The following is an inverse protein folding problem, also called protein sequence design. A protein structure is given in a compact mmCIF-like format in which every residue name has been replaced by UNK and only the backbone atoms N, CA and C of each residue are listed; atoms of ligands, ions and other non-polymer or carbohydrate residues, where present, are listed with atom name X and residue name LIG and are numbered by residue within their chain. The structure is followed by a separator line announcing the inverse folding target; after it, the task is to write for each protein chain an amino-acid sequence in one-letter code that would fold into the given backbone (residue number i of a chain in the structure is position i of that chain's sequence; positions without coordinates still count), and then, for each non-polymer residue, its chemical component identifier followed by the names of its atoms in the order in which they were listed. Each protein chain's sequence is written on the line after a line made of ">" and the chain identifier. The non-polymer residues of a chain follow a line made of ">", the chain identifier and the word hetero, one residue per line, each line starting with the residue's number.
data_IF_113112232175
#
_entry.id   IF_113112232175
#
_cell.length_a   1.000
_cell.length_b   1.000
_cell.length_c   1.000
_cell.angle_alpha   90.00
_cell.angle_beta   90.00
_cell.angle_gamma   90.00
#
_symmetry.space_group_name_H-M   'P 1'
#
loop_
_entity.id
_entity.type
_entity.pdbx_description
1 polymer ?
#
# COMPACT_ATOMS: atom_id res chain seq x y z
N UNK A 1 -16.26 15.88 25.26
CA UNK A 1 -16.91 14.57 24.60
C UNK A 1 -16.81 13.78 25.84
N UNK A 2 -17.58 13.55 26.94
CA UNK A 2 -18.06 13.18 28.06
C UNK A 2 -19.06 12.14 27.83
N UNK A 3 -19.41 10.96 28.10
CA UNK A 3 -20.57 9.99 28.18
C UNK A 3 -20.67 8.77 26.75
N UNK A 4 -19.12 8.87 26.18
CA UNK A 4 -19.16 8.11 24.87
C UNK A 4 -19.06 6.34 25.60
N UNK A 5 -19.89 6.02 25.80
CA UNK A 5 -19.35 4.23 26.18
C UNK A 5 -19.05 3.36 24.96
N UNK A 6 -17.46 3.42 25.72
CA UNK A 6 -17.10 2.17 24.11
C UNK A 6 -17.29 0.93 24.70
N UNK A 7 -17.80 0.37 25.42
CA UNK A 7 -18.22 -0.91 25.42
C UNK A 7 -19.99 -0.79 25.25
N UNK A 8 -20.83 0.28 25.08
CA UNK A 8 -22.18 -0.08 24.06
C UNK A 8 -22.46 0.31 23.24
N UNK A 9 -21.23 1.02 22.81
CA UNK A 9 -20.72 1.18 21.25
C UNK A 9 -20.40 0.36 20.31
N UNK A 10 -19.50 -0.66 21.68
CA UNK A 10 -19.15 -2.23 20.75
C UNK A 10 -20.09 -3.32 20.79
N UNK A 11 -20.85 -2.71 21.85
CA UNK A 11 -22.18 -3.89 22.00
C UNK A 11 -23.00 -3.44 21.23
N UNK A 12 -23.24 -2.23 20.36
CA UNK A 12 -24.04 -2.11 19.19
C UNK A 12 -23.22 -2.56 17.97
N UNK A 13 -22.13 -2.24 17.71
CA UNK A 13 -21.66 -2.65 16.81
C UNK A 13 -21.57 -4.28 16.31
N UNK A 14 -21.34 -4.95 17.25
CA UNK A 14 -21.64 -6.16 17.84
C UNK A 14 -22.76 -6.82 17.55
N UNK A 15 -23.83 -6.01 17.75
CA UNK A 15 -25.19 -6.61 17.79
C UNK A 15 -25.61 -6.05 16.01
N UNK A 16 -25.06 -5.08 15.65
CA UNK A 16 -25.60 -4.83 14.46
C UNK A 16 -25.24 -5.30 13.59
N UNK A 17 -23.48 -6.11 13.89
CA UNK A 17 -22.63 -7.01 12.71
C UNK A 17 -22.91 -8.26 12.99
N UNK A 18 -24.15 -8.59 14.00
CA UNK A 18 -24.72 -10.19 14.20
C UNK A 18 -26.38 -9.67 13.68
N UNK A 19 -26.90 -9.08 13.81
CA UNK A 19 -28.19 -8.47 13.86
C UNK A 19 -28.31 -8.74 11.88
N UNK A 20 -27.23 -8.37 11.13
CA UNK A 20 -27.49 -8.25 9.45
C UNK A 20 -27.06 -9.14 8.90
N UNK A 21 -26.93 -10.55 9.19
CA UNK A 21 -26.26 -11.76 8.64
C UNK A 21 -25.58 -11.36 6.99
N UNK A 22 -25.40 -10.13 6.71
CA UNK A 22 -25.21 -9.81 5.79
C UNK A 22 -24.15 -8.50 5.30
N UNK A 23 -23.08 -9.20 4.97
CA UNK A 23 -21.77 -8.78 4.77
C UNK A 23 -22.19 -7.41 3.64
N UNK A 24 -22.69 -6.91 2.79
CA UNK A 24 -22.67 -6.00 1.89
C UNK A 24 -23.10 -4.70 2.35
N UNK A 25 -23.41 -4.56 3.64
CA UNK A 25 -23.82 -3.28 3.74
C UNK A 25 -23.05 -2.59 4.95
N UNK A 26 -21.65 -3.18 5.60
CA UNK A 26 -20.96 -3.30 6.09
C UNK A 26 -19.88 -2.35 5.55
N UNK A 27 -19.43 -2.38 4.39
CA UNK A 27 -18.25 -1.19 3.83
C UNK A 27 -19.14 -0.32 3.61
N UNK A 28 -20.28 0.27 3.41
CA UNK A 28 -21.01 1.43 3.75
C UNK A 28 -20.83 1.77 5.03
N UNK A 29 -21.06 1.72 5.95
CA UNK A 29 -21.00 1.72 7.50
C UNK A 29 -19.54 2.08 7.84
N UNK A 30 -18.66 1.17 7.43
CA UNK A 30 -17.28 1.20 7.91
C UNK A 30 -16.36 2.32 7.05
N UNK A 31 -17.09 2.53 5.95
CA UNK A 31 -16.34 3.62 4.72
C UNK A 31 -16.79 4.85 5.29
N UNK A 32 -18.11 5.04 5.93
CA UNK A 32 -19.08 6.37 7.03
C UNK A 32 -17.96 6.85 7.92
N UNK A 33 -17.90 5.28 8.91
CA UNK A 33 -17.13 5.23 10.02
C UNK A 33 -15.21 5.47 9.61
N UNK A 34 -14.92 5.08 8.62
CA UNK A 34 -13.20 4.83 8.38
C UNK A 34 -13.52 6.66 7.91
N UNK A 35 -13.83 7.04 6.98
CA UNK A 35 -13.98 8.40 7.01
C UNK A 35 -14.36 9.39 7.98
N UNK A 36 -15.11 8.69 9.03
CA UNK A 36 -15.57 10.00 10.16
C UNK A 36 -14.03 10.12 11.02
N UNK A 37 -13.38 8.71 11.77
CA UNK A 37 -12.35 8.06 12.48
C UNK A 37 -11.08 9.07 11.98
N UNK A 38 -11.18 8.90 10.59
CA UNK A 38 -9.86 9.57 9.74
C UNK A 38 -10.05 11.34 9.62
N UNK A 39 -11.27 11.10 9.51
CA UNK A 39 -11.38 13.13 9.46
C UNK A 39 -10.71 13.13 10.99
N UNK A 40 -11.18 12.48 12.29
CA UNK A 40 -11.36 12.77 13.92
C UNK A 40 -9.73 12.64 13.61
N UNK A 41 -9.35 11.91 13.68
CA UNK A 41 -7.57 11.38 13.43
C UNK A 41 -6.56 12.57 12.82
N UNK A 42 -6.73 12.66 11.15
CA UNK A 42 -6.66 13.76 10.75
C UNK A 42 -7.01 15.78 11.16
N UNK A 43 -7.96 15.52 11.46
CA UNK A 43 -8.51 16.38 12.30
C UNK A 43 -7.39 16.56 13.50
N UNK A 44 -6.84 16.03 14.58
CA UNK A 44 -6.30 16.06 15.49
C UNK A 44 -4.68 15.76 15.18
N UNK A 45 -4.18 15.97 13.93
CA UNK A 45 -2.97 15.48 13.41
C UNK A 45 -2.75 16.49 12.58
N UNK A 46 -3.82 17.50 11.54
CA UNK A 46 -3.51 17.99 10.44
C UNK A 46 -4.17 19.46 10.64
N UNK A 47 -5.24 19.18 11.39
CA UNK A 47 -6.08 20.68 12.20
C UNK A 47 -5.87 21.00 13.44
N UNK A 48 -4.71 21.83 13.49
CA UNK A 48 -5.03 22.34 14.85
C UNK A 48 -5.70 23.44 14.95
N UNK A 49 -6.80 23.97 16.00
CA UNK A 49 -7.54 24.55 16.70
C UNK A 49 -7.93 25.92 15.93
N UNK A 50 -7.19 25.84 14.83
CA UNK A 50 -8.01 27.05 13.56
C UNK A 50 -8.70 27.08 12.89
N UNK A 51 -9.86 27.64 13.12
CA UNK A 51 -11.23 27.49 12.63
C UNK A 51 -11.36 27.19 11.25
N UNK A 52 -12.34 26.30 10.75
CA UNK A 52 -12.28 26.05 9.29
C UNK A 52 -12.73 27.26 8.19
N UNK A 53 -11.58 27.46 7.50
CA UNK A 53 -12.80 28.76 6.39
C UNK A 53 -12.76 28.20 5.31
N UNK A 54 -14.42 28.25 4.97
CA UNK A 54 -14.68 28.15 3.61
C UNK A 54 -14.07 29.40 2.90
N UNK A 55 -12.73 28.91 2.79
CA UNK A 55 -12.37 30.73 2.21
C UNK A 55 -11.93 30.25 0.74
N UNK A 56 -12.65 31.27 -0.22
CA UNK A 56 -12.78 31.67 -1.37
C UNK A 56 -10.92 31.89 -1.60
N UNK A 57 -10.26 32.42 -0.86
CA UNK A 57 -8.83 32.55 -1.01
C UNK A 57 -8.25 30.85 -0.44
N UNK A 58 -8.31 30.07 0.08
CA UNK A 58 -7.86 28.70 -0.20
C UNK A 58 -7.96 28.07 -1.68
N UNK A 59 -9.53 27.93 -2.31
CA UNK A 59 -9.74 27.62 -3.68
C UNK A 59 -8.95 28.29 -4.20
N UNK A 60 -8.72 29.98 -4.16
CA UNK A 60 -7.97 30.82 -5.17
C UNK A 60 -5.95 29.98 -5.08
N UNK A 61 -5.45 30.21 -4.09
CA UNK A 61 -4.35 29.27 -3.90
C UNK A 61 -4.09 28.02 -4.72
N UNK A 62 -5.21 26.95 -4.10
CA UNK A 62 -4.99 25.99 -4.74
C UNK A 62 -4.74 26.23 -6.04
N UNK A 63 -5.43 26.69 -6.42
CA UNK A 63 -5.65 27.22 -8.27
C UNK A 63 -4.17 27.81 -8.71
N UNK A 64 -4.05 28.95 -7.72
CA UNK A 64 -2.92 29.01 -8.04
C UNK A 64 -1.79 28.53 -8.05
N UNK A 65 -1.57 27.72 -6.91
CA UNK A 65 -0.67 26.79 -6.86
C UNK A 65 -0.26 25.55 -8.37
N UNK A 66 -1.16 25.37 -8.44
CA UNK A 66 -1.85 24.19 -9.62
C UNK A 66 -1.02 25.11 -10.90
N UNK A 67 -1.38 26.46 -11.09
CA UNK A 67 -1.07 27.07 -12.60
C UNK A 67 0.37 27.62 -12.65
N UNK A 68 1.07 27.53 -11.23
CA UNK A 68 2.44 27.12 -10.73
C UNK A 68 3.47 26.00 -10.90
N UNK A 69 2.93 25.36 -10.46
CA UNK A 69 3.31 23.89 -11.14
C UNK A 69 2.88 23.47 -12.56
N UNK A 70 2.02 24.23 -12.93
CA UNK A 70 1.83 23.61 -14.40
C UNK A 70 3.58 24.13 -15.14
N UNK A 71 3.10 25.83 -14.94
CA UNK A 71 4.17 26.57 -15.36
C UNK A 71 5.70 26.19 -15.12
N UNK A 72 5.88 26.05 -14.00
CA UNK A 72 7.38 25.44 -13.61
C UNK A 72 7.91 23.99 -14.09
N UNK A 73 7.14 22.97 -13.85
CA UNK A 73 6.94 22.11 -14.02
C UNK A 73 7.23 22.16 -16.14
N UNK A 74 6.39 22.76 -16.81
CA UNK A 74 7.49 23.31 -18.49
C UNK A 74 8.89 23.60 -18.27
N UNK A 75 9.52 24.87 -17.46
CA UNK A 75 10.57 25.31 -17.43
C UNK A 75 11.35 24.68 -16.99
N UNK A 76 10.84 23.32 -15.55
CA UNK A 76 11.97 22.74 -14.99
C UNK A 76 12.06 21.89 -16.09
N UNK A 77 11.57 20.92 -16.59
CA UNK A 77 11.86 20.08 -17.40
C UNK A 77 12.94 20.73 -18.58
N UNK A 78 12.22 22.32 -19.19
CA UNK A 78 13.26 22.80 -20.38
C UNK A 78 15.09 23.11 -19.47
N UNK A 79 14.83 23.35 -18.33
CA UNK A 79 16.02 23.83 -17.57
C UNK A 79 16.92 22.53 -17.22
N UNK A 80 16.51 21.66 -16.80
CA UNK A 80 17.10 20.04 -16.44
C UNK A 80 17.53 19.42 -17.42
N UNK A 81 17.10 19.55 -18.87
CA UNK A 81 17.70 19.26 -20.32
C UNK A 81 19.07 20.25 -20.59
N UNK A 82 18.91 21.73 -20.27
CA UNK A 82 20.11 22.55 -20.23
C UNK A 82 21.19 22.22 -19.71
N UNK A 83 21.13 21.54 -18.52
CA UNK A 83 21.59 21.27 -17.34
C UNK A 83 22.58 19.42 -17.30
N UNK A 84 21.49 18.75 -17.97
CA UNK A 84 21.97 17.27 -17.76
C UNK A 84 22.92 16.80 -18.66
N UNK A 85 23.03 17.72 -19.83
CA UNK A 85 24.39 17.38 -21.29
C UNK A 85 24.09 16.18 -21.68
N UNK A 86 23.48 15.83 -22.81
CA UNK A 86 23.45 14.61 -23.60
C UNK A 86 24.43 13.47 -23.13
N UNK A 87 24.23 12.87 -21.51
CA UNK A 87 25.02 11.82 -21.51
C UNK A 87 23.92 10.58 -22.17
N UNK A 88 23.47 9.95 -23.10
CA UNK A 88 22.88 9.40 -23.95
C UNK A 88 23.43 7.89 -22.66
N UNK A 89 22.39 8.08 -22.20
CA UNK A 89 22.67 6.84 -21.22
C UNK A 89 21.84 5.45 -21.97
N UNK A 90 22.67 4.63 -23.18
CA UNK A 90 22.08 3.61 -24.16
C UNK A 90 21.70 2.51 -22.88
N UNK A 91 21.18 2.81 -22.28
CA UNK A 91 20.64 1.04 -21.68
C UNK A 91 19.66 0.78 -22.98
N UNK A 92 19.97 -0.39 -23.50
CA UNK A 92 18.78 -0.98 -24.44
C UNK A 92 18.39 -1.68 -23.91
N UNK A 93 17.01 -1.05 -23.50
CA UNK A 93 15.62 -1.81 -22.96
C UNK A 93 15.30 -2.23 -24.43
N UNK A 94 15.49 -3.39 -24.47
CA UNK A 94 14.90 -4.51 -25.51
C UNK A 94 13.49 -4.58 -25.39
N UNK A 95 12.49 -4.60 -26.30
CA UNK A 95 11.37 -4.85 -26.49
C UNK A 95 11.18 -6.05 -25.78
N UNK A 96 10.41 -5.83 -24.40
CA UNK A 96 9.88 -7.35 -23.97
C UNK A 96 8.13 -6.90 -23.83
N UNK A 97 7.53 -8.04 -24.24
CA UNK A 97 5.94 -8.19 -23.91
C UNK A 97 5.33 -7.95 -22.87
N UNK A 98 6.43 -8.13 -21.72
CA UNK A 98 6.06 -7.97 -20.45
C UNK A 98 6.16 -7.09 -19.99
N UNK A 99 6.32 -6.04 -19.16
CA UNK A 99 6.44 -5.25 -18.03
C UNK A 99 5.98 -4.71 -16.71
N UNK A 100 6.68 -5.38 -15.78
CA UNK A 100 6.48 -5.35 -14.08
C UNK A 100 6.79 -3.36 -13.73
N UNK A 101 5.35 -3.51 -13.08
CA UNK A 101 5.48 -1.68 -13.14
C UNK A 101 5.71 -1.96 -11.35
N UNK A 102 6.67 -1.56 -10.92
CA UNK A 102 6.77 -1.41 -9.31
C UNK A 102 6.48 -0.24 -8.64
N UNK A 103 5.75 0.05 -7.81
CA UNK A 103 5.53 1.37 -6.80
C UNK A 103 5.88 1.06 -5.43
N UNK A 104 6.53 0.33 -4.72
CA UNK A 104 7.12 -0.01 -3.28
C UNK A 104 8.22 -1.02 -3.51
N UNK A 105 8.67 -0.90 -2.55
CA UNK A 105 9.99 -2.10 -2.07
C UNK A 105 8.86 -3.50 -2.32
N UNK A 106 8.31 -3.71 -1.24
CA UNK A 106 7.22 -4.87 -1.31
C UNK A 106 6.79 -4.96 -2.28
N UNK A 107 6.15 -4.54 -3.62
CA UNK A 107 5.81 -4.43 -4.90
C UNK A 107 7.15 -5.15 -5.71
N UNK A 108 8.14 -5.00 -5.41
CA UNK A 108 9.19 -4.90 -6.56
C UNK A 108 10.10 -6.28 -6.17
N UNK A 109 9.90 -6.38 -4.66
CA UNK A 109 9.93 -7.92 -4.79
C UNK A 109 9.53 -9.20 -5.22
N UNK A 110 8.65 -9.23 -5.19
CA UNK A 110 7.21 -10.01 -5.26
C UNK A 110 7.03 -9.88 -6.85
N UNK A 111 7.33 -8.81 -7.51
CA UNK A 111 7.25 -8.81 -9.11
C UNK A 111 8.32 -9.36 -9.65
N UNK A 112 9.52 -8.96 -9.00
CA UNK A 112 11.07 -9.77 -9.31
C UNK A 112 10.59 -11.30 -9.53
N UNK A 113 10.85 -12.07 -8.23
CA UNK A 113 9.79 -13.60 -8.02
C UNK A 113 9.15 -13.65 -9.22
N UNK A 114 8.25 -13.29 -9.38
CA UNK A 114 6.78 -13.50 -10.55
C UNK A 114 7.58 -13.33 -11.88
N UNK A 115 7.92 -12.45 -12.44
CA UNK A 115 8.67 -12.14 -13.85
C UNK A 115 10.24 -13.11 -14.31
N UNK A 116 10.92 -13.19 -13.21
CA UNK A 116 11.75 -14.36 -13.25
C UNK A 116 11.48 -15.90 -13.53
N UNK A 117 10.33 -15.75 -13.33
CA UNK A 117 9.98 -17.62 -12.89
C UNK A 117 9.23 -17.87 -13.77
N UNK A 118 7.60 -16.63 -14.14
CA UNK A 118 7.00 -16.71 -15.22
C UNK A 118 7.07 -16.01 -17.03
N UNK A 119 8.24 -14.90 -16.35
CA UNK A 119 8.27 -14.35 -17.50
C UNK A 119 9.79 -14.74 -18.60
N UNK A 120 9.42 -14.76 -19.83
CA UNK A 120 10.75 -15.10 -20.05
C UNK A 120 11.66 -14.17 -20.59
N UNK A 121 10.95 -12.89 -21.25
CA UNK A 121 11.57 -11.76 -21.42
C UNK A 121 10.42 -10.78 -20.42
N UNK A 122 10.95 -9.53 -20.10
CA UNK A 122 10.48 -8.75 -19.06
C UNK A 122 11.21 -7.44 -18.78
N UNK A 123 11.00 -6.38 -18.66
CA UNK A 123 11.55 -5.31 -18.39
C UNK A 123 10.63 -5.11 -16.77
N UNK A 124 11.13 -4.17 -16.21
CA UNK A 124 10.56 -3.69 -14.33
C UNK A 124 10.90 -2.05 -14.35
N UNK A 125 9.43 -1.22 -14.69
CA UNK A 125 9.38 -0.08 -14.55
C UNK A 125 9.50 0.62 -13.03
N UNK A 126 10.24 1.21 -12.68
CA UNK A 126 10.00 1.99 -11.36
C UNK A 126 9.43 3.52 -11.13
N UNK A 127 8.22 2.91 -10.26
CA UNK A 127 8.20 4.35 -10.41
C UNK A 127 8.27 5.22 -8.70
N UNK A 128 8.03 4.76 -7.61
CA UNK A 128 8.90 5.33 -6.50
C UNK A 128 9.68 4.61 -5.74
N UNK A 129 9.99 3.20 -6.30
CA UNK A 129 11.40 2.90 -5.75
C UNK A 129 12.25 3.54 -6.02
N UNK A 130 12.91 3.72 -4.87
CA UNK A 130 14.40 3.91 -4.70
C UNK A 130 14.84 3.20 -4.87
N UNK A 131 15.39 2.62 -6.06
CA UNK A 131 16.85 1.57 -6.70
C UNK A 131 17.85 1.76 -6.09
N UNK A 132 18.32 0.79 -4.45
CA UNK A 132 19.39 1.11 -3.71
C UNK A 132 19.93 0.57 -4.93
N UNK A 133 21.16 0.92 -5.68
CA UNK A 133 22.16 0.17 -6.68
C UNK A 133 22.31 -1.31 -6.33
N UNK A 134 21.77 -2.60 -6.34
CA UNK A 134 21.94 -3.82 -5.55
C UNK A 134 22.43 -4.60 -6.97
N UNK A 135 24.10 -4.28 -6.73
CA UNK A 135 24.70 -4.86 -7.71
C UNK A 135 24.88 -6.56 -8.67
N UNK A 136 23.66 -7.07 -8.45
CA UNK A 136 23.54 -8.87 -8.54
C UNK A 136 22.74 -9.32 -9.24
N UNK A 137 21.96 -8.20 -10.04
CA UNK A 137 20.54 -8.92 -11.02
C UNK A 137 21.31 -7.78 -12.32
N UNK A 138 21.19 -8.25 -13.34
CA UNK A 138 21.06 -7.69 -14.68
C UNK A 138 19.70 -7.35 -15.17
N UNK A 139 18.92 -6.79 -14.28
CA UNK A 139 18.17 -6.31 -14.30
C UNK A 139 17.60 -4.98 -14.94
N UNK A 140 16.94 -5.17 -16.46
CA UNK A 140 16.86 -3.69 -17.04
C UNK A 140 15.70 -2.82 -16.49
N UNK A 141 16.12 -2.47 -15.43
CA UNK A 141 14.89 -1.60 -14.20
C UNK A 141 14.88 -0.10 -15.22
N UNK A 142 13.64 0.40 -15.51
CA UNK A 142 13.87 1.77 -16.14
C UNK A 142 12.97 2.46 -14.93
N UNK A 143 14.00 3.46 -14.46
CA UNK A 143 13.19 4.64 -13.10
C UNK A 143 12.07 5.59 -14.28
N UNK A 144 11.30 5.85 -13.57
CA UNK A 144 10.92 7.06 -14.28
C UNK A 144 11.72 7.93 -14.82
N UNK A 145 12.86 8.21 -13.97
CA UNK A 145 14.10 8.96 -14.17
C UNK A 145 14.52 8.52 -15.58
N UNK A 146 14.69 7.36 -15.62
CA UNK A 146 15.32 6.38 -17.37
C UNK A 146 14.42 6.98 -18.40
N UNK A 147 12.72 6.69 -17.90
CA UNK A 147 12.02 6.44 -18.82
C UNK A 147 12.27 8.16 -19.84
N UNK A 148 12.58 9.03 -18.94
CA UNK A 148 12.48 10.20 -18.82
C UNK A 148 13.90 10.76 -20.19
N UNK A 149 15.15 9.87 -19.47
CA UNK A 149 16.50 9.99 -20.66
C UNK A 149 16.13 9.20 -21.85
N UNK A 150 15.38 8.15 -21.70
CA UNK A 150 14.66 7.03 -22.93
C UNK A 150 13.86 7.40 -23.75
N UNK A 151 12.67 8.26 -23.56
CA UNK A 151 11.93 8.51 -24.36
C UNK A 151 12.61 10.09 -24.94
N UNK A 152 12.32 10.21 -26.16
CA UNK A 152 13.03 12.09 -26.38
C UNK A 152 12.51 13.51 -25.87
N UNK A 153 12.42 14.05 -25.31
CA UNK A 153 11.98 15.39 -24.99
C UNK A 153 11.04 15.72 -26.03
N UNK A 154 10.85 15.61 -27.48
CA UNK A 154 9.72 15.79 -28.33
C UNK A 154 8.67 15.02 -27.66
N UNK A 155 8.87 13.69 -27.38
CA UNK A 155 7.66 13.03 -27.29
C UNK A 155 7.36 13.21 -25.51
N UNK A 156 8.14 13.18 -24.44
CA UNK A 156 7.92 13.92 -23.46
C UNK A 156 7.04 15.30 -23.22
N UNK A 157 7.02 16.04 -24.00
CA UNK A 157 6.63 17.38 -24.45
C UNK A 157 5.14 17.18 -24.87
N UNK A 158 5.64 16.64 -25.79
CA UNK A 158 4.35 16.27 -26.58
C UNK A 158 2.97 15.43 -25.29
N UNK A 159 3.38 14.03 -24.65
CA UNK A 159 3.08 13.57 -23.64
C UNK A 159 2.71 14.96 -22.63
N UNK A 160 2.95 15.61 -22.52
CA UNK A 160 2.87 16.85 -21.51
C UNK A 160 1.74 17.95 -21.72
N UNK A 161 2.32 18.13 -22.69
CA UNK A 161 1.67 19.18 -23.08
C UNK A 161 0.24 19.39 -24.03
N UNK A 162 0.05 17.96 -24.98
CA UNK A 162 -0.78 17.78 -26.08
C UNK A 162 -1.65 16.44 -25.72
N UNK A 163 -0.58 15.84 -24.44
CA UNK A 163 -1.70 14.62 -24.68
C UNK A 163 -2.59 14.81 -23.63
N UNK A 164 -4.00 14.52 -24.25
CA UNK A 164 -5.51 14.37 -23.95
C UNK A 164 -5.40 13.00 -22.33
N UNK A 165 -4.63 12.17 -22.77
CA UNK A 165 -4.25 11.37 -21.18
C UNK A 165 -4.11 12.32 -19.83
N UNK A 166 -2.82 13.31 -20.31
CA UNK A 166 -2.44 14.13 -19.12
C UNK A 166 -3.57 14.73 -18.68
N UNK A 167 -4.39 15.68 -19.30
CA UNK A 167 -5.56 16.69 -19.22
C UNK A 167 -6.52 15.91 -18.69
N UNK A 168 -6.71 14.63 -19.18
CA UNK A 168 -8.24 14.26 -18.67
C UNK A 168 -7.53 13.58 -17.30
N UNK A 169 -6.98 13.30 -16.77
CA UNK A 169 -6.08 12.66 -15.66
C UNK A 169 -6.11 13.72 -14.60
N UNK A 170 -5.24 14.64 -15.04
CA UNK A 170 -5.24 15.78 -14.39
C UNK A 170 -6.38 16.36 -14.15
N UNK A 171 -7.54 16.58 -14.60
CA UNK A 171 -8.94 17.40 -14.62
C UNK A 171 -10.08 16.25 -14.06
N UNK A 172 -9.63 15.12 -13.71
CA UNK A 172 -10.57 14.35 -12.81
C UNK A 172 -9.82 14.32 -12.24
N UNK A 173 -8.89 14.43 -11.45
CA UNK A 173 -8.13 14.00 -10.28
C UNK A 173 -8.65 15.52 -9.53
N UNK A 174 -8.25 16.87 -10.64
CA UNK A 174 -8.47 18.35 -10.14
C UNK A 174 -9.90 18.59 -9.80
N UNK A 175 -11.57 17.67 -10.44
CA UNK A 175 -12.29 17.84 -10.04
C UNK A 175 -12.68 17.32 -8.61
N UNK A 176 -11.95 15.83 -8.33
CA UNK A 176 -12.41 15.47 -7.22
C UNK A 176 -11.82 15.92 -5.99
N UNK A 177 -10.63 16.65 -6.16
CA UNK A 177 -10.04 17.57 -4.55
C UNK A 177 -11.45 18.48 -4.50
N UNK A 178 -11.27 19.09 -5.97
CA UNK A 178 -12.67 20.56 -5.98
C UNK A 178 -14.00 19.83 -5.19
N UNK A 179 -14.38 18.87 -5.35
CA UNK A 179 -15.56 18.43 -5.21
C UNK A 179 -14.93 17.87 -3.44
N UNK A 180 -14.05 17.37 -3.00
CA UNK A 180 -13.73 17.18 -1.81
C UNK A 180 -13.93 18.42 -0.80
N UNK A 181 -13.26 19.28 -1.59
CA UNK A 181 -13.11 20.74 -0.68
C UNK A 181 -14.25 21.45 -0.78
N UNK A 182 -15.25 21.25 -1.42
CA UNK A 182 -16.53 21.88 -1.64
C UNK A 182 -17.50 21.12 -0.85
N UNK A 183 -17.25 19.83 -0.50
CA UNK A 183 -18.24 19.41 0.45
C UNK A 183 -17.43 19.49 1.75
N UNK A 184 -16.48 19.48 1.92
CA UNK A 184 -15.84 18.91 3.38
C UNK A 184 -14.76 20.24 3.04
N UNK A 185 -14.63 20.14 4.76
CA UNK A 185 -13.62 21.04 5.48
C UNK A 185 -12.53 20.69 4.98
N UNK A 186 -11.34 21.43 3.90
CA UNK A 186 -9.69 20.73 4.01
C UNK A 186 -9.34 22.12 4.21
N UNK A 187 -7.90 21.64 4.61
CA UNK A 187 -6.78 22.40 5.19
C UNK A 187 -6.45 22.88 4.07
N UNK A 188 -5.25 23.96 4.34
CA UNK A 188 -4.46 24.27 3.13
C UNK A 188 -3.10 22.78 3.29
N UNK A 189 -3.03 22.46 4.16
CA UNK A 189 -1.79 21.28 3.50
C UNK A 189 -2.25 20.61 3.32
N UNK A 190 -3.70 19.37 2.72
CA UNK A 190 -4.80 18.70 2.12
C UNK A 190 -4.39 19.45 0.76
N UNK A 191 -4.71 20.81 0.66
CA UNK A 191 -4.60 20.81 -1.17
C UNK A 191 -2.99 21.22 -1.69
N UNK A 192 -1.98 21.76 -0.82
CA UNK A 192 -0.46 21.65 -1.03
C UNK A 192 -0.52 20.02 -1.06
N UNK A 193 -0.55 19.06 -0.68
CA UNK A 193 -0.21 17.94 -0.56
C UNK A 193 -1.15 17.21 -1.91
N UNK A 194 -2.11 17.46 -2.07
CA UNK A 194 -2.60 16.76 -2.77
C UNK A 194 -2.41 17.52 -4.61
N UNK A 195 -1.92 18.80 -4.53
CA UNK A 195 -2.08 19.54 -5.78
C UNK A 195 -0.35 19.04 -6.89
N UNK A 196 0.89 18.81 -5.46
CA UNK A 196 1.99 18.19 -5.86
C UNK A 196 1.70 16.94 -6.63
N UNK A 197 1.05 16.36 -6.01
CA UNK A 197 0.65 14.84 -6.21
C UNK A 197 -0.09 14.85 -7.31
N UNK A 198 -1.20 15.65 -8.07
CA UNK A 198 -2.14 15.76 -9.22
C UNK A 198 -1.01 15.76 -10.16
N UNK A 199 -0.04 16.55 -10.61
CA UNK A 199 1.00 17.23 -11.40
C UNK A 199 1.48 15.91 -11.85
N UNK A 200 2.11 15.07 -10.28
CA UNK A 200 2.55 13.81 -10.36
C UNK A 200 2.21 12.91 -11.11
N UNK A 201 0.76 12.46 -10.45
CA UNK A 201 0.55 11.15 -11.17
C UNK A 201 0.12 11.45 -12.82
N UNK A 202 -0.71 12.66 -13.16
CA UNK A 202 -0.36 12.96 -14.48
C UNK A 202 0.47 12.59 -15.53
N UNK A 203 2.19 13.15 -14.90
CA UNK A 203 3.09 13.34 -15.71
C UNK A 203 3.37 11.43 -15.90
N UNK A 204 3.28 10.96 -14.67
CA UNK A 204 3.87 9.53 -14.74
C UNK A 204 2.86 8.84 -15.19
N UNK A 205 1.14 9.10 -15.62
CA UNK A 205 0.43 8.39 -16.43
C UNK A 205 1.20 8.02 -17.73
N UNK A 206 1.46 9.96 -18.24
CA UNK A 206 2.14 9.74 -19.46
C UNK A 206 3.24 9.56 -19.92
N UNK A 207 4.27 9.18 -19.10
CA UNK A 207 5.39 8.57 -19.46
C UNK A 207 5.45 6.98 -19.39
N UNK A 208 4.28 6.87 -18.26
CA UNK A 208 4.04 5.19 -18.42
C UNK A 208 3.04 4.65 -20.07
N UNK A 209 2.44 5.69 -20.14
CA UNK A 209 1.26 5.63 -22.04
C UNK A 209 2.58 5.89 -22.48
N UNK A 210 3.36 6.31 -22.75
CA UNK A 210 4.40 6.71 -24.20
C UNK A 210 5.57 5.29 -23.72
N UNK A 211 6.14 4.83 -22.85
CA UNK A 211 6.71 4.09 -22.49
C UNK A 211 5.84 2.33 -23.07
N UNK A 212 4.74 1.99 -22.53
CA UNK A 212 4.24 0.90 -23.05
C UNK A 212 3.72 0.67 -24.50
N UNK A 213 3.43 1.91 -25.34
CA UNK A 213 3.37 2.19 -26.74
C UNK A 213 4.18 1.87 -27.35
N UNK A 214 5.54 2.69 -26.45
CA UNK A 214 6.90 2.75 -27.69
C UNK A 214 7.52 1.70 -27.83
N UNK A 215 7.19 0.65 -26.52
CA UNK A 215 7.32 -0.82 -26.46
C UNK A 215 6.73 -2.28 -27.01
N UNK A 216 6.03 -1.97 -27.51
CA UNK A 216 4.95 -3.03 -27.67
C UNK A 216 4.63 -3.33 -26.74
N UNK A 217 4.30 -3.45 -25.80
CA UNK A 217 4.12 -4.18 -24.33
C UNK A 217 2.95 -4.85 -24.81
N UNK A 218 2.47 -6.16 -24.49
CA UNK A 218 1.50 -7.05 -24.53
C UNK A 218 0.75 -7.35 -23.00
N UNK A 219 1.51 -7.24 -22.17
CA UNK A 219 1.43 -7.58 -20.31
C UNK A 219 1.70 -6.44 -19.70
N UNK A 220 1.19 -6.25 -18.49
CA UNK A 220 2.03 -5.35 -17.65
C UNK A 220 1.38 -6.19 -16.37
N UNK A 221 2.60 -6.45 -15.82
CA UNK A 221 2.56 -6.96 -14.30
C UNK A 221 2.36 -6.16 -13.34
N UNK A 222 1.59 -5.48 -12.27
CA UNK A 222 1.91 -4.83 -11.47
C UNK A 222 2.14 -4.80 -9.69
N UNK A 223 2.09 -4.72 -8.56
CA UNK A 223 1.86 -5.19 -7.57
C UNK A 223 1.05 -3.59 -7.01
N UNK A 224 0.58 -2.82 -8.01
CA UNK A 224 -0.57 -1.56 -6.91
C UNK A 224 -1.95 -2.58 -7.27
N UNK A 225 -2.78 -2.50 -6.48
CA UNK A 225 -3.81 -2.95 -5.87
C UNK A 225 -5.07 -1.42 -6.27
N UNK A 226 -5.30 -0.97 -5.26
CA UNK A 226 -6.56 -0.02 -5.65
C UNK A 226 -6.04 1.46 -5.44
N UNK A 227 -4.83 1.83 -5.37
CA UNK A 227 -3.75 3.23 -5.24
C UNK A 227 -3.96 3.90 -6.53
N UNK A 228 -3.79 5.55 -6.38
CA UNK A 228 -4.15 5.73 -7.82
C UNK A 228 -3.34 5.48 -8.92
N UNK A 229 -2.17 4.80 -8.70
CA UNK A 229 -1.29 4.33 -9.26
C UNK A 229 -1.68 2.80 -10.16
N UNK A 230 -2.19 2.10 -9.81
CA UNK A 230 -3.26 1.27 -10.16
C UNK A 230 -4.69 1.51 -11.14
N UNK A 231 -5.45 2.56 -10.75
CA UNK A 231 -6.50 2.85 -11.48
C UNK A 231 -6.05 3.92 -12.62
N UNK A 232 -4.65 4.47 -12.92
CA UNK A 232 -4.78 4.97 -14.41
C UNK A 232 -3.62 3.74 -15.37
N UNK A 233 -3.09 2.63 -14.07
CA UNK A 233 -2.13 1.93 -15.33
C UNK A 233 -3.40 1.20 -15.60
N UNK A 234 -3.99 0.56 -15.14
CA UNK A 234 -5.47 -0.16 -15.83
C UNK A 234 -6.38 0.57 -17.08
N UNK A 235 -6.20 1.88 -16.83
CA UNK A 235 -6.96 2.85 -18.03
C UNK A 235 -5.87 2.80 -19.13
N UNK A 236 -4.47 2.92 -19.29
CA UNK A 236 -3.81 3.41 -19.54
C UNK A 236 -3.71 1.70 -20.40
N UNK A 237 -3.75 0.60 -20.31
CA UNK A 237 -3.52 -0.37 -20.52
C UNK A 237 -5.08 -1.09 -20.87
N UNK A 238 -5.76 -0.43 -20.68
CA UNK A 238 -7.15 -0.83 -21.36
C UNK A 238 -7.24 0.15 -22.68
N UNK A 239 -6.96 1.06 -22.99
CA UNK A 239 -6.58 2.19 -24.18
C UNK A 239 -6.06 0.99 -25.22
N UNK A 240 -4.80 0.63 -24.86
CA UNK A 240 -3.43 -0.38 -25.16
C UNK A 240 -4.04 -1.30 -25.51
N UNK A 241 -5.36 -2.30 -24.89
CA UNK A 241 -5.50 -3.32 -25.53
C UNK A 241 -4.50 -4.60 -24.79
N UNK A 242 -4.10 -3.92 -23.80
CA UNK A 242 -2.83 -4.60 -22.89
C UNK A 242 -3.60 -5.28 -21.51
N UNK A 243 -3.06 -6.71 -21.54
CA UNK A 243 -3.59 -7.68 -20.24
C UNK A 243 -2.57 -6.99 -19.31
N UNK A 244 -3.93 -7.06 -18.30
CA UNK A 244 -2.71 -6.74 -16.79
C UNK A 244 -3.14 -7.65 -15.48
N UNK A 245 -1.97 -8.21 -15.32
CA UNK A 245 -2.32 -9.37 -13.83
C UNK A 245 -1.35 -8.01 -12.63
N UNK A 246 -2.43 -8.48 -11.88
CA UNK A 246 -2.13 -7.84 -10.10
C UNK A 246 -1.65 -8.98 -9.30
N UNK A 247 -0.25 -8.78 -9.11
CA UNK A 247 0.70 -9.15 -8.01
C UNK A 247 0.99 -8.50 -6.33
N UNK A 248 -0.42 -8.76 -6.07
CA UNK A 248 -0.56 -7.38 -4.92
C UNK A 248 0.66 -7.81 -3.72
N UNK A 249 1.08 -6.11 -3.48
CA UNK A 249 1.94 -6.26 -2.36
C UNK A 249 1.67 -6.26 -0.81
N UNK A 250 0.38 -6.20 -0.49
CA UNK A 250 -0.12 -6.37 0.83
C UNK A 250 -1.80 -6.98 0.27
N UNK A 251 -2.50 -6.60 1.14
CA UNK A 251 -3.58 -7.14 1.29
C UNK A 251 -4.79 -6.57 0.40
N UNK A 252 -5.67 -6.53 -0.23
CA UNK A 252 -6.57 -6.07 -1.07
C UNK A 252 -7.61 -5.67 0.00
N UNK A 253 -8.29 -4.46 0.04
CA UNK A 253 -9.45 -4.35 1.11
C UNK A 253 -10.90 -5.02 0.45
N UNK A 254 -11.41 -5.49 1.43
CA UNK A 254 -12.74 -6.27 1.67
C UNK A 254 -13.69 -4.89 1.43
N UNK A 255 -13.93 -4.25 -0.01
CA UNK A 255 -14.86 -3.60 -0.39
C UNK A 255 -14.98 -3.18 -1.43
N UNK A 256 -16.11 -2.99 -2.27
CA UNK A 256 -16.29 -2.30 -3.71
C UNK A 256 -15.56 -1.07 -3.66
N UNK A 257 -14.52 -1.02 -3.81
CA UNK A 257 -13.55 -0.03 -4.75
C UNK A 257 -14.17 1.13 -5.76
N UNK A 258 -15.16 2.31 -5.36
CA UNK A 258 -15.36 2.78 -6.96
C UNK A 258 -14.81 3.01 -7.95
N UNK A 259 -13.82 2.38 -8.69
CA UNK A 259 -12.75 2.33 -9.66
C UNK A 259 -12.04 0.81 -9.61
N UNK A 260 -12.83 -0.07 -9.12
CA UNK A 260 -12.34 -1.12 -8.87
C UNK A 260 -10.41 -1.71 -8.24
N UNK A 261 -10.53 -2.97 -8.84
CA UNK A 261 -9.04 -3.01 -8.21
C UNK A 261 -8.12 -3.56 -9.97
N UNK A 262 -7.10 -3.09 -9.91
CA UNK A 262 -6.17 -2.91 -10.82
C UNK A 262 -6.23 -4.61 -11.56
N UNK A 263 -5.94 -5.30 -12.64
CA UNK A 263 -6.12 -6.52 -13.10
C UNK A 263 -6.97 -7.12 -13.67
N UNK A 264 -6.57 -7.74 -15.35
CA UNK A 264 -7.72 -8.44 -15.76
C UNK A 264 -7.77 -9.77 -15.02
N UNK A 265 -6.27 -10.07 -14.20
CA UNK A 265 -6.43 -11.39 -13.18
C UNK A 265 -5.55 -10.70 -12.40
N UNK A 266 -5.72 -11.26 -11.11
CA UNK A 266 -5.51 -10.82 -9.66
C UNK A 266 -5.05 -12.11 -8.72
N UNK A 267 -4.11 -11.96 -8.52
CA UNK A 267 -3.11 -12.81 -7.99
C UNK A 267 -3.55 -12.55 -6.12
N UNK A 268 -4.64 -13.77 -5.56
CA UNK A 268 -5.12 -13.55 -3.97
C UNK A 268 -3.97 -14.25 -3.25
N UNK A 269 -4.12 -13.68 -2.40
CA UNK A 269 -2.60 -14.06 -0.98
C UNK A 269 -3.36 -14.97 -0.45
N UNK A 270 -5.25 -15.40 -0.20
CA UNK A 270 -5.58 -16.33 0.42
C UNK A 270 -6.42 -16.69 -0.39
N UNK A 271 -7.54 -18.20 -0.04
CA UNK A 271 -8.30 -18.58 -0.67
C UNK A 271 -9.70 -17.59 -0.21
N UNK A 272 -9.70 -17.59 1.14
CA UNK A 272 -10.47 -16.28 1.24
C UNK A 272 -11.01 -15.16 0.86
N UNK A 273 -9.60 -14.30 0.30
CA UNK A 273 -9.32 -13.12 -0.36
C UNK A 273 -10.15 -13.26 -1.51
N UNK A 274 -9.88 -14.67 -2.05
CA UNK A 274 -10.64 -14.99 -3.40
C UNK A 274 -12.00 -14.56 -3.12
N UNK A 275 -12.41 -15.51 -2.49
CA UNK A 275 -13.90 -16.18 -2.31
C UNK A 275 -15.12 -14.73 -2.02
N UNK A 276 -13.92 -13.80 -0.87
CA UNK A 276 -14.67 -12.58 -0.94
C UNK A 276 -14.08 -11.78 -2.02
N UNK A 277 -13.22 -11.03 -2.47
CA UNK A 277 -13.25 -10.60 -3.90
C UNK A 277 -14.05 -10.78 -4.94
N UNK A 278 -14.47 -12.30 -4.89
CA UNK A 278 -15.31 -12.72 -6.23
C UNK A 278 -16.65 -12.64 -5.76
N UNK A 279 -17.05 -12.70 -4.54
CA UNK A 279 -18.24 -11.68 -4.09
C UNK A 279 -18.86 -10.65 -4.44
N UNK A 280 -17.68 -9.72 -4.32
CA UNK A 280 -17.94 -7.88 -4.92
C UNK A 280 -17.86 -8.27 -5.99
N UNK A 281 -16.90 -8.39 -6.99
CA UNK A 281 -16.38 -8.37 -8.07
C UNK A 281 -17.00 -9.25 -9.29
N UNK A 282 -17.04 -10.50 -8.85
CA UNK A 282 -17.58 -11.54 -9.50
C UNK A 282 -16.57 -12.21 -10.08
N UNK A 283 -16.90 -13.66 -10.21
CA UNK A 283 -16.39 -14.80 -10.60
C UNK A 283 -14.96 -14.48 -11.58
N UNK A 284 -13.93 -15.18 -11.66
CA UNK A 284 -13.02 -16.01 -12.72
C UNK A 284 -12.08 -14.65 -12.98
N UNK A 285 -11.53 -13.44 -12.28
CA UNK A 285 -10.85 -13.24 -12.46
C UNK A 285 -9.36 -12.86 -11.35
N UNK A 286 -10.03 -13.56 -10.40
CA UNK A 286 -9.59 -13.92 -8.60
C UNK A 286 -8.72 -15.19 -8.89
N UNK A 287 -7.21 -15.38 -8.74
CA UNK A 287 -6.61 -16.20 -8.59
C UNK A 287 -6.12 -16.80 -7.22
N UNK A 288 -6.31 -18.15 -7.09
CA UNK A 288 -5.65 -18.46 -5.68
C UNK A 288 -5.36 -19.55 -6.04
N UNK A 289 -3.59 -19.64 -6.12
CA UNK A 289 -2.75 -20.68 -6.34
C UNK A 289 -1.68 -20.74 -4.96
N UNK A 290 -2.40 -21.86 -3.91
CA UNK A 290 -0.86 -21.52 -2.82
C UNK A 290 0.19 -22.31 -2.92
N UNK A 291 0.68 -23.13 -4.38
CA UNK A 291 1.71 -23.26 -4.45
C UNK A 291 2.59 -21.71 -4.78
N UNK A 292 2.14 -21.64 -6.04
CA UNK A 292 2.54 -19.76 -6.74
C UNK A 292 2.74 -18.91 -5.26
N UNK A 293 2.03 -18.42 -4.55
CA UNK A 293 1.91 -17.67 -3.37
C UNK A 293 2.89 -18.36 -2.78
N UNK A 294 2.85 -19.34 -2.11
CA UNK A 294 4.47 -20.03 -1.32
C UNK A 294 5.42 -19.52 -1.97
N UNK A 295 6.11 -20.07 -3.50
CA UNK A 295 7.40 -19.82 -4.27
C UNK A 295 7.42 -18.00 -4.35
N UNK A 296 6.43 -17.01 -3.91
CA UNK A 296 6.24 -15.71 -3.98
C UNK A 296 6.96 -15.24 -2.53
N UNK A 297 6.44 -15.84 -1.63
CA UNK A 297 6.35 -15.49 -0.71
C UNK A 297 7.66 -16.25 0.78
N UNK A 298 7.97 -16.97 0.33
CA UNK A 298 8.89 -18.07 0.72
C UNK A 298 10.09 -17.55 0.85
N UNK A 299 11.05 -17.70 1.44
CA UNK A 299 12.70 -17.09 2.36
C UNK A 299 13.21 -17.55 2.41
N UNK A 300 13.30 -19.05 1.48
CA UNK A 300 13.55 -20.42 1.63
C UNK A 300 15.16 -20.50 1.80
N UNK A 301 15.95 -19.53 1.37
CA UNK A 301 17.41 -19.48 1.10
C UNK A 301 18.16 -18.18 2.18
N UNK A 302 17.60 -17.36 3.12
CA UNK A 302 17.92 -16.37 4.11
C UNK A 302 18.45 -16.96 5.00
N UNK A 303 17.55 -18.23 5.72
CA UNK A 303 17.63 -18.26 7.39
C UNK A 303 18.85 -20.15 7.25
N UNK A 304 19.68 -19.89 7.97
CA UNK A 304 20.69 -20.68 8.15
C UNK A 304 20.04 -20.71 9.73
N UNK A 305 20.15 -22.03 10.51
CA UNK A 305 19.13 -22.29 12.20
C UNK A 305 20.21 -21.64 13.23
N UNK A 306 19.79 -20.59 13.05
CA UNK A 306 20.64 -19.77 14.02
C UNK A 306 19.71 -18.23 14.72
N UNK A 307 18.69 -18.11 14.42
CA UNK A 307 17.71 -17.50 14.38
C UNK A 307 16.75 -18.12 16.15
N UNK A 308 17.04 -18.09 17.13
CA UNK A 308 16.68 -18.93 18.34
C UNK A 308 15.19 -18.25 19.07
N UNK A 309 15.42 -16.81 18.72
CA UNK A 309 14.15 -16.16 19.15
C UNK A 309 12.90 -16.67 18.96
N UNK A 310 12.20 -16.84 19.97
CA UNK A 310 10.62 -17.45 19.71
C UNK A 310 9.28 -16.18 19.49
N UNK A 311 9.42 -15.63 19.83
CA UNK A 311 8.74 -14.76 19.71
C UNK A 311 9.23 -13.57 18.99
N UNK A 312 8.38 -12.49 18.02
CA UNK A 312 9.01 -11.16 17.50
C UNK A 312 7.08 -10.80 17.27
N UNK A 313 7.29 -9.19 18.02
CA UNK A 313 6.51 -8.04 18.16
C UNK A 313 6.98 -7.37 17.16
N UNK A 314 6.15 -8.01 15.68
CA UNK A 314 5.98 -6.22 14.58
C UNK A 314 4.70 -5.52 15.04
N UNK A 315 5.77 -4.04 15.28
CA UNK A 315 5.17 -2.68 15.10
C UNK A 315 3.84 -2.43 13.95
N UNK A 316 3.03 -1.65 14.03
CA UNK A 316 2.27 -0.77 13.42
C UNK A 316 2.96 0.74 13.27
N UNK A 317 2.84 1.59 11.76
CA UNK A 317 3.10 2.53 11.70
C UNK A 317 1.96 3.88 12.32
N UNK A 318 0.65 3.49 12.91
CA UNK A 318 -0.43 4.08 13.32
C UNK A 318 -0.59 4.52 14.92
N UNK A 319 -0.25 3.51 15.17
CA UNK A 319 -0.67 2.87 16.80
C UNK A 319 0.11 2.40 17.31
N UNK A 320 1.34 3.31 18.27
CA UNK A 320 2.12 3.46 19.01
C UNK A 320 1.82 2.93 20.25
N UNK A 321 0.75 3.49 20.83
CA UNK A 321 0.00 3.59 21.98
C UNK A 321 -0.66 2.26 21.96
N UNK A 322 -1.24 1.58 21.20
CA UNK A 322 -1.95 0.06 20.94
C UNK A 322 -0.57 -1.07 21.25
N UNK A 323 0.91 -0.51 20.09
CA UNK A 323 2.11 -1.50 20.13
C UNK A 323 2.34 -1.36 21.63
N UNK A 324 2.81 -0.26 22.55
CA UNK A 324 3.28 -0.25 23.52
C UNK A 324 2.34 -0.57 24.77
N UNK A 325 0.98 -0.71 24.27
CA UNK A 325 0.15 -1.76 25.37
C UNK A 325 0.22 -3.60 25.51
N UNK A 326 0.88 -3.60 24.14
CA UNK A 326 0.69 -5.19 23.82
C UNK A 326 2.17 -5.26 24.20
N UNK A 327 2.85 -4.78 24.23
CA UNK A 327 4.63 -4.84 24.66
C UNK A 327 4.69 -4.67 26.43
N UNK A 328 4.23 -4.34 26.58
CA UNK A 328 4.17 -3.75 28.48
C UNK A 328 3.30 -4.84 29.16
N UNK A 329 2.43 -5.84 28.23
CA UNK A 329 1.38 -6.92 28.73
C UNK A 329 2.87 -8.17 29.00
N UNK A 330 3.45 -8.29 27.54
CA UNK A 330 4.53 -9.09 27.52
C UNK A 330 5.45 -9.17 28.28
N UNK A 331 5.78 -7.82 28.77
CA UNK A 331 6.92 -8.05 30.00
C UNK A 331 6.21 -7.90 31.26
N UNK A 332 4.92 -7.47 31.27
CA UNK A 332 4.47 -7.97 33.07
C UNK A 332 4.48 -9.34 33.14
N UNK A 333 3.85 -10.27 31.86
CA UNK A 333 4.01 -11.60 32.14
C UNK A 333 5.39 -12.29 32.13
N UNK A 334 6.27 -11.40 32.17
CA UNK A 334 8.00 -12.18 31.28
C UNK A 334 8.25 -12.81 30.69
N UNK A 335 7.24 -12.53 29.70
CA UNK A 335 7.55 -13.12 27.98
C UNK A 335 8.58 -12.40 27.18
N UNK A 336 9.96 -13.39 26.78
CA UNK A 336 11.09 -13.23 26.01
C UNK A 336 10.36 -12.95 24.53
N UNK A 337 10.46 -11.37 24.11
CA UNK A 337 10.56 -11.12 22.99
C UNK A 337 11.32 -10.39 22.22
N UNK A 338 11.39 -10.02 20.99
CA UNK A 338 12.18 -9.13 20.16
C UNK A 338 11.47 -8.41 19.06
N UNK A 339 11.80 -7.08 18.75
CA UNK A 339 10.84 -6.51 17.77
C UNK A 339 11.05 -6.02 16.77
N UNK A 340 10.21 -6.04 15.76
CA UNK A 340 10.37 -5.88 14.35
C UNK A 340 9.72 -4.20 14.18
N UNK A 341 10.24 -3.43 13.82
CA UNK A 341 9.68 -1.93 13.88
C UNK A 341 8.97 -1.77 12.30
N UNK A 342 8.29 -0.79 12.43
CA UNK A 342 7.55 -0.56 11.03
C UNK A 342 8.68 0.63 10.58
N UNK A 343 8.45 0.08 9.13
CA UNK A 343 9.75 1.08 8.35
C UNK A 343 9.41 2.78 8.90
N UNK A 344 8.87 3.10 9.02
CA UNK A 344 7.91 4.80 9.75
C UNK A 344 7.55 4.92 11.13
N UNK A 345 8.66 3.69 11.77
CA UNK A 345 8.47 3.75 13.38
C UNK A 345 9.93 3.78 13.98
N UNK A 346 9.98 3.88 14.95
CA UNK A 346 10.99 4.20 15.73
C UNK A 346 11.01 3.54 17.57
N UNK A 347 11.95 3.11 18.08
CA UNK A 347 12.05 2.38 18.91
C UNK A 347 12.38 3.52 19.99
N UNK A 348 12.53 4.64 19.95
CA UNK A 348 12.35 6.11 21.18
C UNK A 348 10.77 6.13 20.87
N UNK A 349 9.94 5.67 20.59
CA UNK A 349 8.18 5.86 20.64
C UNK A 349 7.72 4.69 21.63
N UNK A 350 8.99 3.93 22.21
CA UNK A 350 8.01 3.25 23.13
C UNK A 350 9.33 3.33 24.73
N UNK A 351 8.72 3.13 25.90
CA UNK A 351 9.12 3.25 26.81
C UNK A 351 9.41 1.39 27.25
N UNK A 352 10.15 1.07 26.73
CA UNK A 352 11.01 -0.48 26.67
C UNK A 352 12.31 -0.21 27.93
N UNK A 353 12.35 -1.52 28.77
CA UNK A 353 13.57 -1.76 29.29
C UNK A 353 14.46 -1.79 28.78
N UNK A 354 16.15 -1.68 29.29
CA UNK A 354 17.41 -1.84 27.74
C UNK A 354 17.24 -3.04 27.21
N UNK A 355 17.05 -4.38 28.22
CA UNK A 355 17.43 -5.77 27.92
C UNK A 355 15.90 -5.97 27.09
N UNK A 356 15.20 -4.63 26.51
CA UNK A 356 13.98 -5.38 25.75
C UNK A 356 13.85 -4.80 24.62
N UNK A 357 15.19 -4.10 24.13
CA UNK A 357 14.92 -3.09 23.09
C UNK A 357 15.87 -3.69 22.04
N UNK A 358 15.60 -4.75 21.88
CA UNK A 358 16.53 -6.13 20.32
C UNK A 358 15.35 -5.82 19.92
N UNK A 359 15.97 -5.06 18.28
CA UNK A 359 15.49 -4.66 16.94
C UNK A 359 16.19 -6.00 15.87
N UNK A 360 15.04 -6.63 15.10
CA UNK A 360 15.11 -7.72 14.14
C UNK A 360 14.69 -7.09 12.88
N UNK A 361 15.28 -7.70 11.83
CA UNK A 361 14.96 -7.60 10.75
C UNK A 361 13.96 -7.92 9.82
N UNK A 362 13.24 -7.77 8.86
CA UNK A 362 12.01 -8.19 8.30
C UNK A 362 12.15 -9.68 8.12
N UNK A 363 13.44 -10.14 7.29
CA UNK A 363 13.57 -11.64 7.36
C UNK A 363 13.79 -12.60 8.41
N UNK A 364 14.58 -11.93 9.80
CA UNK A 364 14.09 -12.84 10.76
C UNK A 364 12.70 -12.70 11.84
N UNK A 365 11.71 -11.58 11.34
CA UNK A 365 10.56 -11.54 11.93
C UNK A 365 9.83 -12.47 10.96
N UNK A 366 9.82 -12.83 10.04
CA UNK A 366 8.92 -13.71 8.96
C UNK A 366 9.55 -15.26 9.60
N UNK A 367 10.55 -15.26 10.09
CA UNK A 367 11.41 -16.80 10.05
C UNK A 367 11.29 -17.25 11.88
N UNK A 368 10.50 -16.17 12.36
CA UNK A 368 10.47 -16.68 13.91
C UNK A 368 9.73 -17.85 13.96
N UNK A 369 9.62 -18.16 15.55
CA UNK A 369 8.67 -19.22 15.59
C UNK A 369 6.95 -18.71 16.24
N UNK A 370 7.27 -17.67 16.73
CA UNK A 370 5.66 -17.30 16.64
C UNK A 370 6.16 -15.72 16.40
N UNK A 371 5.07 -14.77 15.51
CA UNK A 371 5.16 -13.43 15.42
C UNK A 371 3.43 -13.18 15.47
N UNK A 372 3.95 -11.75 16.82
CA UNK A 372 2.86 -11.21 17.03
C UNK A 372 2.76 -9.92 16.51
N UNK A 373 1.33 -9.75 16.08
CA UNK A 373 1.22 -7.72 15.71
C UNK A 373 -0.04 -7.61 15.48
N UNK A 374 -0.54 -6.26 15.23
CA UNK A 374 -1.82 -6.25 14.84
C UNK A 374 -2.02 -6.56 13.23
N UNK A 375 -3.14 -6.12 12.66
CA UNK A 375 -3.61 -5.89 11.15
C UNK A 375 -2.50 -5.72 10.47
N UNK A 376 -1.44 -6.24 9.68
CA UNK A 376 -0.45 -6.36 8.98
C UNK A 376 -0.32 -7.21 7.94
N UNK A 377 -0.26 -6.84 6.49
CA UNK A 377 0.72 -7.62 5.53
C UNK A 377 1.84 -8.54 5.90
N UNK A 378 2.19 -8.39 6.60
CA UNK A 378 3.43 -9.00 7.51
C UNK A 378 2.75 -10.74 7.84
N UNK A 379 1.33 -10.67 8.32
CA UNK A 379 1.06 -12.03 8.81
C UNK A 379 1.05 -13.16 7.62
N UNK A 380 0.42 -12.65 6.51
CA UNK A 380 0.51 -13.92 5.27
C UNK A 380 2.13 -14.13 4.91
N UNK A 381 2.95 -13.56 5.06
CA UNK A 381 4.31 -13.41 4.69
C UNK A 381 5.02 -14.57 5.67
N UNK A 382 4.60 -14.34 7.05
CA UNK A 382 5.14 -14.70 8.38
C UNK A 382 4.29 -15.93 7.98
N UNK A 383 3.32 -16.60 8.02
CA UNK A 383 2.69 -17.74 7.64
C UNK A 383 3.24 -18.85 6.74
N UNK A 384 2.79 -18.46 5.78
CA UNK A 384 3.89 -18.69 4.78
C UNK A 384 5.05 -19.61 4.66
N UNK A 385 5.88 -18.63 6.04
CA UNK A 385 7.48 -18.89 6.46
C UNK A 385 6.97 -19.94 7.47
N UNK A 386 5.90 -20.76 7.95
CA UNK A 386 6.11 -21.53 9.27
C UNK A 386 5.70 -20.57 10.51
N UNK A 387 5.64 -19.42 10.78
CA UNK A 387 5.76 -18.69 11.84
C UNK A 387 4.16 -19.07 12.60
N UNK A 388 4.04 -18.99 14.03
CA UNK A 388 2.62 -19.38 14.35
C UNK A 388 2.16 -17.64 14.31
N UNK A 389 1.63 -16.97 14.09
CA UNK A 389 1.05 -16.25 13.58
C UNK A 389 -0.11 -15.58 14.45
N UNK A 390 0.19 -14.55 15.31
CA UNK A 390 -1.08 -13.81 16.40
C UNK A 390 -1.47 -12.73 15.72
N UNK A 391 -2.48 -12.55 15.75
CA UNK A 391 -3.34 -11.02 15.16
C UNK A 391 -3.95 -10.58 16.43
N UNK A 392 -3.10 -9.27 17.17
CA UNK A 392 -3.89 -9.31 18.08
C UNK A 392 -5.31 -7.39 17.45
N UNK A 393 -6.50 -7.93 18.14
CA UNK A 393 -7.40 -7.22 17.67
C UNK A 393 -7.86 -6.44 18.97
N UNK A 394 -7.39 -5.25 19.58
CA UNK A 394 -7.25 -4.71 21.08
C UNK A 394 -8.45 -3.44 20.75
N UNK A 395 -8.71 -2.99 19.68
CA UNK A 395 -9.26 -1.68 20.08
C UNK A 395 -10.68 -1.65 18.58
N UNK A 396 -11.22 -0.45 18.88
CA UNK A 396 -12.88 -0.82 17.95
C UNK A 396 -12.07 -0.44 16.41
N UNK A 397 -10.92 0.62 16.31
CA UNK A 397 -10.34 0.48 15.09
C UNK A 397 -9.83 -0.67 14.35
N UNK A 398 -9.26 -1.58 15.12
CA UNK A 398 -8.87 -2.69 14.76
C UNK A 398 -9.96 -3.82 14.23
N UNK A 399 -10.85 -3.55 15.22
CA UNK A 399 -12.39 -4.62 14.83
C UNK A 399 -12.82 -4.04 13.44
N UNK A 400 -12.30 -2.93 13.23
CA UNK A 400 -13.34 -2.63 12.19
C UNK A 400 -12.17 -2.99 11.02
N UNK A 401 -11.25 -2.50 11.19
CA UNK A 401 -10.09 -2.73 9.92
C UNK A 401 -9.97 -4.10 9.21
N UNK A 402 -10.22 -4.93 10.64
CA UNK A 402 -10.56 -6.77 10.44
C UNK A 402 -11.56 -6.59 10.03
N UNK A 403 -12.91 -6.63 10.63
CA UNK A 403 -13.99 -6.66 9.65
C UNK A 403 -14.24 -5.61 8.53
N UNK A 404 -14.02 -5.20 8.40
CA UNK A 404 -14.41 -4.56 7.05
C UNK A 404 -13.97 -4.30 6.01
N UNK A 405 -12.68 -3.85 5.93
CA UNK A 405 -11.28 -3.60 5.40
C UNK A 405 -10.47 -4.76 4.94
N UNK A 406 -9.87 -5.65 6.31
CA UNK A 406 -8.82 -6.54 5.66
C UNK A 406 -8.90 -8.49 6.37
N UNK A 407 -10.29 -8.45 6.47
CA UNK A 407 -10.91 -10.00 6.77
C UNK A 407 -9.92 -11.04 6.50
N UNK A 408 -10.05 -10.80 4.59
CA UNK A 408 -9.73 -11.96 3.27
C UNK A 408 -8.05 -11.36 3.86
N UNK A 409 -7.28 -10.48 4.58
CA UNK A 409 -5.55 -10.22 4.95
C UNK A 409 -5.30 -11.28 6.00
N UNK A 410 -5.93 -11.76 6.46
CA UNK A 410 -5.41 -12.96 7.92
C UNK A 410 -5.84 -14.32 7.38
N UNK A 411 -4.27 -14.54 7.13
CA UNK A 411 -3.71 -15.79 6.57
C UNK A 411 -4.74 -17.22 7.37
N UNK A 412 -5.37 -18.25 6.96
CA UNK A 412 -6.32 -18.75 7.57
C UNK A 412 -5.18 -19.90 8.76
N UNK A 413 -4.19 -20.30 9.08
CA UNK A 413 -3.57 -20.46 10.07
C UNK A 413 -3.08 -19.40 11.14
N UNK A 414 -3.37 -17.84 10.87
CA UNK A 414 -3.30 -16.89 12.09
C UNK A 414 -4.32 -17.03 13.03
N UNK A 415 -3.89 -16.54 14.48
CA UNK A 415 -4.86 -16.76 15.41
C UNK A 415 -5.33 -15.16 15.55
N UNK A 416 -6.29 -14.88 15.66
CA UNK A 416 -7.09 -13.84 15.63
C UNK A 416 -7.24 -13.59 17.64
N UNK A 417 -6.67 -12.66 17.93
CA UNK A 417 -7.31 -12.24 19.43
C UNK A 417 -7.76 -11.25 19.64
N UNK A 418 -8.85 -11.40 20.52
CA UNK A 418 -9.75 -10.01 20.80
C UNK A 418 -9.26 -9.22 22.16
N UNK A 419 -8.35 -10.02 22.44
CA UNK A 419 -8.05 -8.93 23.93
C UNK A 419 -6.16 -9.25 24.29
N UNK A 420 -5.60 -8.65 24.79
CA UNK A 420 -3.83 -9.07 25.01
C UNK A 420 -3.90 -10.17 26.60
N UNK A 421 -5.32 -10.17 27.09
CA UNK A 421 -4.99 -11.03 27.95
C UNK A 421 -5.30 -12.87 27.48
N UNK A 422 -5.94 -12.23 26.26
CA UNK A 422 -6.44 -13.78 25.50
C UNK A 422 -5.07 -13.67 24.90
N UNK A 423 -4.23 -13.31 24.28
CA UNK A 423 -3.03 -13.48 23.53
C UNK A 423 -2.00 -13.82 24.74
N UNK A 424 -1.96 -13.82 25.98
CA UNK A 424 -1.07 -13.99 26.97
C UNK A 424 -1.91 -15.49 27.48
N UNK A 425 -2.66 -15.68 27.38
CA UNK A 425 -3.38 -17.29 27.51
C UNK A 425 -3.47 -18.16 26.64
N UNK A 426 -2.99 -17.90 25.28
CA UNK A 426 -2.50 -18.48 24.30
C UNK A 426 -1.03 -18.93 24.18
N UNK A 427 -0.06 -17.73 24.68
CA UNK A 427 1.45 -17.92 24.99
C UNK A 427 1.85 -18.66 26.17
N UNK A 428 0.93 -19.02 27.30
CA UNK A 428 1.11 -19.11 28.29
C UNK A 428 0.74 -20.83 28.25
N UNK A 429 -0.11 -21.05 27.39
CA UNK A 429 -0.18 -22.77 27.59
C UNK A 429 1.03 -23.72 26.88
N UNK A 430 1.75 -23.30 26.21
CA UNK A 430 2.73 -24.33 25.75
C UNK A 430 3.92 -24.04 26.79
N UNK A 431 4.25 -23.49 27.65
CA UNK A 431 5.03 -23.55 28.89
C UNK A 431 4.68 -24.74 30.01
#
# INVERSE_FOLDING_TARGET
>A
MEGFDLDEFQKYVHTKCEALGDVSNLGIYANYFHQHIFFQEVKSQYFSDTAPVRDSKVLAIFILIVAIFLGAGIVFFALVRGCLGRRSFHASVDSSETAGVATCNGSLERLRSYLLKYSKESSIVYMDVLAKKSNRFIEKGVTVRHIIDVISFREIFFALAISPIFYSYFYRNFRSVLLISAKYYVSYKFCCYSGIRLVQDAVNASLIHAYLQKYSVKNVVAGTTNERYGTYLQEICNVLSIDTVCIPHGVSPCLKLPNGIFGNSYMCLTSREREYLEAIYGPGRFIYDHQVINELYQRKEVFNSRFTESIVYATCSRDVKGDQRVMDKLIEYDFRFVIKLHPNDSLSNYRLPPARRKVVSIDEALCSTRLITKLSAITIDASENGSQVFVVIDSVCDLIDYRCLYFGAVHPSAKVVYSVDELVGFLGTDV
#
